data_IF_860250068086
#
_entry.id   IF_860250068086
#
_cell.length_a   1.000
_cell.length_b   1.000
_cell.length_c   1.000
_cell.angle_alpha   90.00
_cell.angle_beta   90.00
_cell.angle_gamma   90.00
#
_symmetry.space_group_name_H-M   'P 1'
#
loop_
_entity.id
_entity.type
_entity.pdbx_description
1 polymer ?
#
# COMPACT_ATOMS: atom_id res chain seq x y z
N UNK A 1 -50.95 -51.95 34.29
CA UNK A 1 -49.30 -51.47 34.15
C UNK A 1 -49.46 -49.94 33.18
N UNK A 2 -48.29 -48.96 33.82
CA UNK A 2 -48.05 -47.94 33.50
C UNK A 2 -47.67 -47.69 32.29
N UNK A 3 -47.89 -46.81 31.38
CA UNK A 3 -47.13 -46.55 30.30
C UNK A 3 -46.23 -45.24 30.55
N UNK A 4 -45.01 -45.54 30.18
CA UNK A 4 -43.77 -44.43 30.46
C UNK A 4 -43.78 -42.85 29.52
N UNK A 5 -43.56 -41.71 30.08
CA UNK A 5 -43.89 -40.80 28.91
C UNK A 5 -42.38 -40.83 28.13
N UNK A 6 -42.28 -40.31 27.34
CA UNK A 6 -40.78 -40.59 26.44
C UNK A 6 -40.57 -38.88 26.84
N UNK A 7 -39.60 -38.50 27.21
CA UNK A 7 -38.63 -37.03 26.88
C UNK A 7 -37.92 -36.91 26.07
N UNK A 8 -38.59 -35.91 25.71
CA UNK A 8 -38.33 -35.07 24.32
C UNK A 8 -37.40 -33.99 25.18
N UNK A 9 -36.11 -34.21 24.57
CA UNK A 9 -34.70 -33.71 24.12
C UNK A 9 -34.83 -32.17 23.65
N UNK A 10 -34.67 -31.26 23.98
CA UNK A 10 -34.98 -29.67 23.54
C UNK A 10 -33.07 -29.73 22.02
N UNK A 11 -33.75 -29.87 21.02
CA UNK A 11 -32.50 -29.74 19.81
C UNK A 11 -31.91 -28.43 20.17
N UNK A 12 -30.45 -28.43 20.40
CA UNK A 12 -29.63 -27.18 20.29
C UNK A 12 -30.04 -26.50 18.64
N UNK A 13 -30.01 -25.54 18.50
CA UNK A 13 -30.12 -24.94 17.13
C UNK A 13 -28.65 -24.67 16.50
N UNK A 14 -28.37 -24.97 15.27
CA UNK A 14 -27.07 -24.64 14.64
C UNK A 14 -26.45 -23.49 15.02
N UNK A 15 -25.27 -23.50 15.39
CA UNK A 15 -24.58 -22.29 15.36
C UNK A 15 -24.60 -21.55 13.96
N UNK A 16 -24.38 -20.67 13.55
CA UNK A 16 -24.64 -19.71 12.52
C UNK A 16 -23.38 -19.84 12.35
N UNK A 17 -22.97 -20.07 11.07
CA UNK A 17 -21.67 -20.14 10.63
C UNK A 17 -21.21 -18.61 10.58
N UNK A 18 -19.86 -18.47 10.99
CA UNK A 18 -19.18 -17.27 11.09
C UNK A 18 -18.84 -16.93 9.77
N UNK A 19 -19.55 -16.32 8.85
CA UNK A 19 -18.99 -15.31 7.59
C UNK A 19 -17.60 -14.92 7.95
N UNK A 20 -16.73 -15.58 7.51
CA UNK A 20 -15.51 -15.13 7.14
C UNK A 20 -15.20 -14.04 7.16
N UNK A 21 -15.07 -13.12 7.52
CA UNK A 21 -14.26 -11.62 7.20
C UNK A 21 -13.32 -11.73 6.41
N UNK A 22 -12.89 -11.46 5.36
CA UNK A 22 -11.52 -11.33 4.21
C UNK A 22 -10.41 -10.43 5.51
N UNK A 23 -10.10 -11.46 6.02
CA UNK A 23 -8.92 -10.79 6.76
C UNK A 23 -7.52 -10.25 5.29
N UNK A 24 -7.67 -8.87 5.10
CA UNK A 24 -6.70 -8.36 4.41
C UNK A 24 -5.00 -8.79 4.77
N UNK A 25 -4.60 -9.33 4.03
CA UNK A 25 -3.08 -10.37 4.84
C UNK A 25 -2.63 -9.04 5.69
N UNK A 26 -2.08 -9.12 6.75
CA UNK A 26 -1.79 -9.14 7.63
C UNK A 26 -0.26 -8.77 7.16
N UNK A 27 0.49 -7.98 7.25
CA UNK A 27 2.18 -7.64 7.10
C UNK A 27 2.44 -7.70 9.10
N UNK A 28 3.30 -8.02 9.65
CA UNK A 28 4.24 -8.63 10.47
C UNK A 28 3.80 -7.19 11.21
N UNK A 29 4.36 -7.31 12.62
CA UNK A 29 4.37 -6.00 13.65
C UNK A 29 5.25 -5.61 13.14
N UNK A 30 5.26 -4.45 12.08
CA UNK A 30 5.83 -2.90 11.51
C UNK A 30 5.25 -2.36 12.11
N UNK A 31 6.30 -1.04 11.82
CA UNK A 31 5.89 0.62 12.42
C UNK A 31 6.40 1.29 11.68
N UNK A 32 5.87 1.93 10.49
CA UNK A 32 5.97 2.66 9.29
C UNK A 32 6.04 4.08 9.79
N UNK A 33 7.40 5.25 9.51
CA UNK A 33 6.95 6.83 10.02
C UNK A 33 7.84 7.31 8.97
N UNK A 34 6.47 7.00 7.86
CA UNK A 34 6.54 8.06 6.56
C UNK A 34 5.91 9.02 6.73
N UNK A 35 4.78 9.47 7.26
CA UNK A 35 3.81 9.86 6.91
C UNK A 35 4.45 11.85 8.23
N UNK A 36 4.68 11.24 9.54
CA UNK A 36 4.63 12.07 10.40
C UNK A 36 3.54 12.15 11.61
N UNK A 37 2.04 11.60 10.81
CA UNK A 37 0.58 11.18 11.12
C UNK A 37 0.81 9.85 11.63
N UNK A 38 0.56 9.53 13.16
CA UNK A 38 1.17 8.56 13.43
C UNK A 38 -0.84 7.22 13.00
N UNK A 39 -1.52 8.07 13.02
CA UNK A 39 -2.81 7.30 12.25
C UNK A 39 -3.03 7.11 10.87
N UNK A 40 -2.51 7.79 9.87
CA UNK A 40 -1.76 7.59 9.08
C UNK A 40 -0.63 6.46 8.86
N UNK A 41 0.14 6.64 9.05
CA UNK A 41 1.41 5.56 9.37
C UNK A 41 1.34 4.04 9.62
N UNK A 42 0.20 3.85 10.81
CA UNK A 42 -0.26 2.85 11.76
C UNK A 42 -1.41 2.33 10.21
N UNK A 43 -2.00 2.90 9.59
CA UNK A 43 -2.87 2.50 8.34
C UNK A 43 -1.90 1.54 7.19
N UNK A 44 -0.48 2.66 6.95
CA UNK A 44 0.31 2.19 6.08
C UNK A 44 0.76 0.52 6.66
N UNK A 45 1.41 0.38 8.22
CA UNK A 45 1.98 -0.42 8.57
C UNK A 45 1.06 -2.20 8.43
N UNK A 46 -0.18 -1.76 8.49
CA UNK A 46 -1.30 -2.66 8.66
C UNK A 46 -2.05 -3.07 7.64
N UNK A 47 -1.99 -2.37 6.37
CA UNK A 47 -3.02 -2.45 5.30
C UNK A 47 -1.92 -2.21 4.15
N UNK A 48 -1.68 -3.60 3.73
CA UNK A 48 -0.96 -3.70 2.23
C UNK A 48 -1.54 -2.73 0.85
N UNK A 49 -2.97 -2.43 0.88
CA UNK A 49 -3.21 -1.76 -0.28
C UNK A 49 -3.00 -0.37 -0.24
N UNK A 50 -3.31 0.02 1.71
CA UNK A 50 -2.79 1.59 1.86
C UNK A 50 -1.40 1.62 1.14
N UNK A 51 -0.28 0.66 1.49
CA UNK A 51 1.21 0.99 1.39
C UNK A 51 1.24 1.12 -0.01
N UNK A 52 0.41 0.11 -1.09
CA UNK A 52 0.44 0.61 -2.02
C UNK A 52 -0.12 2.04 -3.18
N UNK A 53 -1.25 2.02 -2.63
CA UNK A 53 -2.05 3.55 -2.89
C UNK A 53 -1.03 4.46 -2.33
N UNK A 54 -0.39 4.28 -1.20
CA UNK A 54 0.72 5.73 -0.71
C UNK A 54 1.57 5.52 -1.97
N UNK A 55 2.09 4.72 -2.16
CA UNK A 55 3.45 4.66 -3.64
C UNK A 55 2.75 5.08 -4.71
N UNK A 56 1.42 4.93 -4.66
CA UNK A 56 1.17 5.20 -6.64
C UNK A 56 1.22 6.50 -6.51
N UNK A 57 0.48 7.49 -5.46
CA UNK A 57 0.06 8.72 -5.42
C UNK A 57 1.30 9.34 -4.89
N UNK A 58 2.98 8.89 -4.67
CA UNK A 58 4.03 9.12 -4.82
C UNK A 58 4.72 10.00 -6.21
N UNK A 59 3.77 10.99 -6.71
CA UNK A 59 4.05 11.53 -7.72
C UNK A 59 3.72 13.15 -7.64
N UNK A 60 5.33 14.06 -8.23
CA UNK A 60 4.60 15.56 -8.00
C UNK A 60 4.11 16.02 -6.58
N UNK A 61 4.12 15.21 -5.82
CA UNK A 61 3.85 15.69 -4.30
C UNK A 61 4.94 15.10 -3.16
N UNK A 62 4.68 15.70 -2.07
CA UNK A 62 5.44 15.22 -1.22
C UNK A 62 5.52 14.18 -0.82
N UNK A 63 6.25 12.91 -0.42
CA UNK A 63 6.64 12.01 0.10
C UNK A 63 5.12 11.63 1.30
N UNK A 64 5.18 12.35 2.16
CA UNK A 64 4.71 12.56 3.48
C UNK A 64 3.20 12.44 2.67
N UNK A 65 3.10 13.97 2.28
CA UNK A 65 1.58 14.34 1.28
C UNK A 65 0.63 12.98 0.83
N UNK A 66 1.53 12.33 -0.22
CA UNK A 66 1.32 11.41 -0.57
C UNK A 66 0.93 9.77 0.20
N UNK A 67 1.61 9.43 0.96
CA UNK A 67 1.53 8.53 1.84
C UNK A 67 0.18 9.06 2.97
N UNK A 68 -0.14 10.10 3.36
CA UNK A 68 -1.26 10.37 4.58
C UNK A 68 -2.26 10.47 3.31
N UNK A 69 -1.89 10.26 2.13
CA UNK A 69 -3.31 9.75 0.91
C UNK A 69 -4.62 8.69 1.44
N UNK A 70 -4.18 7.03 1.58
CA UNK A 70 -4.92 6.42 2.21
C UNK A 70 -5.66 6.46 3.01
N UNK A 71 -5.31 7.38 4.39
CA UNK A 71 -6.17 7.59 5.41
C UNK A 71 -6.83 8.65 5.30
N UNK A 72 -6.84 9.70 4.24
CA UNK A 72 -7.97 10.47 3.53
C UNK A 72 -8.96 9.61 3.41
N UNK A 73 -8.44 9.01 2.45
CA UNK A 73 -9.49 7.70 1.23
C UNK A 73 -10.39 7.08 2.50
N UNK A 74 -9.52 6.52 3.28
CA UNK A 74 -9.95 5.48 4.40
C UNK A 74 -11.32 6.31 5.27
N UNK A 75 -10.88 7.34 5.63
CA UNK A 75 -11.82 8.05 6.71
C UNK A 75 -12.99 9.10 5.71
N UNK A 76 -13.12 9.33 4.92
CA UNK A 76 -14.37 9.73 3.54
C UNK A 76 -14.93 8.29 3.17
N UNK A 77 -14.44 6.96 3.05
CA UNK A 77 -15.70 6.24 2.83
C UNK A 77 -15.62 5.25 3.60
N UNK A 78 -15.17 5.13 5.23
CA UNK A 78 -15.58 4.10 5.61
C UNK A 78 -14.24 2.95 5.95
N UNK A 79 -13.59 2.53 4.36
CA UNK A 79 -12.73 1.91 4.01
C UNK A 79 -12.01 2.21 2.86
N UNK A 80 -10.66 0.94 2.92
CA UNK A 80 -9.90 0.79 2.14
C UNK A 80 -10.08 -0.44 1.23
N UNK A 81 -11.16 -0.76 1.06
CA UNK A 81 -11.50 -2.12 0.47
C UNK A 81 -11.14 -2.09 -1.28
N UNK A 82 -10.38 -2.99 -1.63
CA UNK A 82 -10.23 -3.07 -3.20
C UNK A 82 -11.42 -2.93 -3.90
N UNK A 83 -12.21 -3.82 -3.36
CA UNK A 83 -13.39 -4.10 -4.25
C UNK A 83 -13.93 -3.22 -4.10
N UNK A 84 -14.55 -2.50 -3.01
CA UNK A 84 -15.62 -1.52 -3.01
C UNK A 84 -15.00 -0.25 -3.65
N UNK A 85 -13.84 -0.08 -3.59
CA UNK A 85 -12.81 1.09 -4.51
C UNK A 85 -13.19 1.09 -5.91
N UNK A 86 -13.12 0.10 -6.48
CA UNK A 86 -13.14 -0.94 -8.02
C UNK A 86 -14.42 -0.17 -8.50
N UNK A 87 -15.45 -0.46 -7.47
CA UNK A 87 -17.17 -1.04 -8.21
C UNK A 87 -17.31 0.80 -7.68
N UNK A 88 -16.74 1.76 -6.91
CA UNK A 88 -17.18 3.18 -6.84
C UNK A 88 -17.67 3.58 -7.95
N UNK A 89 -18.16 4.72 -8.15
CA UNK A 89 -18.64 5.67 -9.57
C UNK A 89 -17.46 6.48 -9.42
N UNK A 90 -16.80 6.51 -10.78
CA UNK A 90 -15.38 7.32 -10.90
C UNK A 90 -15.80 8.92 -10.83
N UNK A 91 -17.16 9.31 -10.95
CA UNK A 91 -17.13 10.75 -11.14
C UNK A 91 -17.09 10.80 -9.43
N UNK A 92 -18.23 10.70 -8.64
CA UNK A 92 -17.86 10.57 -6.93
C UNK A 92 -16.74 10.14 -6.37
N UNK A 93 -15.91 9.22 -7.09
CA UNK A 93 -14.48 9.23 -6.41
C UNK A 93 -13.87 10.62 -6.58
N UNK A 94 -13.67 10.71 -7.60
CA UNK A 94 -12.87 12.13 -7.76
C UNK A 94 -13.46 13.23 -7.01
N UNK A 95 -14.61 13.25 -6.56
CA UNK A 95 -14.96 14.19 -5.38
C UNK A 95 -14.48 14.00 -4.08
N UNK A 96 -14.76 13.04 -3.58
CA UNK A 96 -13.33 11.97 -2.81
C UNK A 96 -11.76 12.42 -2.83
N UNK A 97 -11.37 12.52 -3.62
CA UNK A 97 -10.66 13.32 -3.77
C UNK A 97 -9.88 14.52 -4.08
N UNK A 98 -10.85 15.27 -4.40
CA UNK A 98 -11.15 16.96 -4.38
C UNK A 98 -11.19 17.70 -2.79
N UNK A 99 -12.34 16.69 -2.05
CA UNK A 99 -12.32 17.25 -0.64
C UNK A 99 -11.24 17.86 -0.14
N UNK A 100 -11.58 18.82 0.62
CA UNK A 100 -10.44 19.20 1.38
C UNK A 100 -10.45 19.23 2.65
N UNK A 101 -9.18 18.26 2.86
CA UNK A 101 -8.00 18.55 2.61
C UNK A 101 -7.90 17.70 1.37
N UNK A 102 -7.47 18.01 0.51
CA UNK A 102 -7.42 17.00 -1.18
C UNK A 102 -6.02 16.17 -1.06
N UNK A 103 -6.82 14.79 -1.46
CA UNK A 103 -5.61 13.88 -1.30
C UNK A 103 -4.71 13.58 -2.55
N UNK A 104 -4.88 14.08 -3.10
CA UNK A 104 -3.83 14.84 -4.05
C UNK A 104 -4.03 16.41 -5.23
N UNK A 105 -2.99 16.45 -4.91
CA UNK A 105 -2.91 18.12 -6.49
C UNK A 105 -3.44 17.75 -7.49
N UNK A 106 -3.35 16.48 -7.94
CA UNK A 106 -4.29 16.17 -9.37
C UNK A 106 -5.07 15.50 -9.30
N UNK A 107 -6.34 15.40 -8.41
CA UNK A 107 -7.27 14.70 -8.07
C UNK A 107 -8.03 13.93 -8.89
N UNK A 108 -8.48 14.23 -10.13
CA UNK A 108 -9.09 13.71 -10.72
C UNK A 108 -8.46 12.12 -11.58
N UNK A 109 -6.89 12.47 -12.05
CA UNK A 109 -6.13 11.53 -12.96
C UNK A 109 -5.94 10.33 -11.90
N UNK A 110 -5.64 11.26 -9.96
CA UNK A 110 -4.71 10.47 -9.16
C UNK A 110 -6.27 9.15 -8.52
N UNK A 111 -7.03 9.45 -8.55
CA UNK A 111 -8.61 8.85 -8.52
C UNK A 111 -8.88 7.72 -9.47
N UNK A 112 -8.62 7.89 -10.72
CA UNK A 112 -8.91 7.35 -11.85
C UNK A 112 -7.65 5.90 -11.68
N UNK A 113 -6.31 6.34 -10.99
CA UNK A 113 -4.99 5.23 -11.08
C UNK A 113 -5.03 4.65 -9.92
N UNK A 114 -5.90 4.95 -8.81
CA UNK A 114 -6.17 4.30 -7.74
C UNK A 114 -7.17 3.22 -7.88
N UNK A 115 -8.63 3.57 -8.23
CA UNK A 115 -9.32 2.62 -8.73
C UNK A 115 -8.59 1.30 -9.90
N UNK A 116 -8.12 1.85 -10.61
CA UNK A 116 -7.00 1.14 -11.53
C UNK A 116 -6.60 0.00 -10.86
N UNK A 117 -5.37 0.39 -9.89
CA UNK A 117 -4.96 -0.33 -8.99
C UNK A 117 -6.05 -0.69 -8.51
N UNK A 118 -6.91 -0.77 -7.90
CA UNK A 118 -8.00 -1.56 -6.65
C UNK A 118 -9.07 -2.50 -7.18
N UNK A 119 -8.93 -2.58 -9.14
CA UNK A 119 -9.09 -3.39 -10.09
C UNK A 119 -8.75 -4.47 -10.22
N UNK A 120 -7.28 -4.28 -10.46
CA UNK A 120 -6.18 -4.98 -10.59
C UNK A 120 -6.06 -6.00 -9.21
N UNK A 121 -5.98 -5.46 -8.15
CA UNK A 121 -5.80 -5.94 -6.97
C UNK A 121 -7.01 -7.17 -6.81
N UNK A 122 -8.24 -6.43 -6.84
CA UNK A 122 -9.37 -7.14 -6.41
C UNK A 122 -9.64 -8.46 -7.76
N UNK A 123 -9.30 -7.79 -8.92
CA UNK A 123 -9.53 -8.99 -9.97
C UNK A 123 -8.22 -10.21 -10.10
N UNK A 124 -7.26 -10.12 -9.82
CA UNK A 124 -5.58 -10.38 -9.97
C UNK A 124 -5.36 -11.37 -8.69
N UNK A 125 -5.47 -10.86 -7.62
CA UNK A 125 -5.27 -11.36 -6.10
C UNK A 125 -6.83 -11.43 -4.75
N UNK A 126 -7.51 -11.68 -5.65
CA UNK A 126 -8.70 -11.71 -4.69
C UNK A 126 -8.85 -10.35 -3.42
N UNK A 127 -8.29 -9.31 -4.15
CA UNK A 127 -8.55 -8.44 -3.29
C UNK A 127 -7.45 -8.18 -1.91
N UNK A 128 -6.70 -9.55 -2.22
CA UNK A 128 -5.38 -9.43 -1.09
C UNK A 128 -3.96 -8.55 -1.95
N UNK A 129 -4.00 -7.48 -1.23
CA UNK A 129 -2.86 -6.59 -2.03
C UNK A 129 -1.63 -7.51 -1.45
N UNK A 130 -1.23 -8.10 -0.33
CA UNK A 130 -0.40 -8.35 0.09
C UNK A 130 0.27 -10.20 -0.66
N UNK A 131 -0.83 -10.66 -1.16
CA UNK A 131 -0.37 -11.63 -2.02
C UNK A 131 0.68 -11.44 -3.41
N UNK A 132 0.69 -10.23 -3.43
CA UNK A 132 1.13 -9.79 -4.95
C UNK A 132 2.62 -10.19 -4.27
N UNK A 133 3.05 -10.12 -3.22
CA UNK A 133 4.65 -10.46 -3.05
C UNK A 133 4.78 -11.87 -1.60
N UNK A 134 3.62 -12.55 -1.94
CA UNK A 134 3.51 -13.53 -0.63
C UNK A 134 2.76 -14.93 -1.14
N UNK A 135 2.03 -14.52 -2.44
CA UNK A 135 1.33 -16.17 -2.91
C UNK A 135 2.77 -16.60 -3.49
N UNK A 136 2.84 -18.19 -3.46
CA UNK A 136 3.48 -18.73 -3.88
C UNK A 136 4.78 -18.47 -3.10
N UNK A 137 5.29 -17.85 -2.17
CA UNK A 137 6.62 -17.74 -2.19
C UNK A 137 7.63 -17.01 -3.03
N UNK A 138 7.46 -16.40 -3.94
CA UNK A 138 8.01 -15.84 -5.15
C UNK A 138 9.67 -15.28 -4.53
N UNK A 139 10.55 -15.27 -4.87
CA UNK A 139 11.90 -14.52 -5.32
C UNK A 139 11.81 -13.04 -5.53
N UNK A 140 13.24 -12.30 -5.40
CA UNK A 140 12.66 -10.93 -5.30
C UNK A 140 12.57 -10.64 -6.93
N UNK A 141 12.64 -11.35 -7.95
CA UNK A 141 12.55 -10.76 -9.09
C UNK A 141 11.44 -10.82 -9.39
N UNK A 142 10.68 -12.14 -8.82
CA UNK A 142 8.79 -12.32 -9.50
C UNK A 142 8.56 -11.45 -8.88
N UNK A 143 8.73 -11.08 -7.46
CA UNK A 143 8.00 -10.23 -6.85
C UNK A 143 8.20 -8.47 -7.22
N UNK A 144 9.55 -8.10 -8.41
CA UNK A 144 9.56 -7.13 -9.09
C UNK A 144 8.90 -7.14 -10.04
N UNK A 145 9.03 -8.46 -10.87
CA UNK A 145 7.86 -8.65 -11.75
C UNK A 145 6.30 -8.35 -11.70
N UNK A 146 5.92 -9.05 -10.44
CA UNK A 146 4.36 -8.66 -10.65
C UNK A 146 4.26 -7.05 -10.56
N UNK A 147 4.92 -6.62 -9.16
CA UNK A 147 4.73 -5.12 -9.00
C UNK A 147 5.04 -4.00 -10.43
N UNK A 148 5.69 -4.44 -11.62
CA UNK A 148 5.93 -3.62 -12.74
C UNK A 148 4.37 -3.69 -13.61
N UNK A 149 3.72 -5.15 -13.05
CA UNK A 149 2.43 -5.43 -13.74
C UNK A 149 1.53 -4.02 -13.26
N UNK A 150 1.87 -3.49 -11.96
CA UNK A 150 0.53 -2.79 -11.85
C UNK A 150 0.10 -1.53 -11.93
N UNK A 151 -0.84 -1.08 -12.15
CA UNK A 151 -0.95 0.06 -12.81
C UNK A 151 -0.42 1.48 -12.25
N UNK A 152 -0.02 2.07 -12.89
CA UNK A 152 1.16 3.16 -12.21
C UNK A 152 2.54 2.50 -11.75
N UNK A 153 3.02 1.78 -11.75
CA UNK A 153 4.04 1.28 -11.27
C UNK A 153 5.14 1.20 -12.44
N UNK A 154 6.35 2.34 -12.52
CA UNK A 154 7.21 1.96 -13.49
C UNK A 154 8.19 1.54 -12.60
N UNK A 155 9.08 1.27 -13.85
CA UNK A 155 10.48 0.40 -13.13
C UNK A 155 11.24 1.40 -11.38
N UNK A 156 11.32 2.45 -11.19
CA UNK A 156 12.01 3.19 -10.39
C UNK A 156 10.86 2.89 -8.77
N UNK A 157 9.64 3.35 -9.23
CA UNK A 157 8.79 2.90 -8.28
C UNK A 157 8.22 1.42 -8.04
N UNK A 158 8.36 0.21 -8.84
CA UNK A 158 8.76 -1.00 -8.28
C UNK A 158 9.68 -1.40 -7.53
N UNK A 159 11.12 -0.75 -7.51
CA UNK A 159 12.53 -1.02 -7.14
C UNK A 159 12.00 -0.55 -5.61
N UNK A 160 12.04 0.82 -5.46
CA UNK A 160 11.28 1.53 -4.42
C UNK A 160 10.34 0.68 -3.50
N UNK A 161 9.52 0.08 -4.11
CA UNK A 161 8.44 -0.68 -2.95
C UNK A 161 9.22 -1.75 -2.71
N UNK A 162 9.43 -2.96 -3.66
CA UNK A 162 10.24 -4.16 -3.55
C UNK A 162 11.36 -3.35 -2.57
N UNK A 163 12.53 -2.48 -2.61
CA UNK A 163 13.06 -2.31 -1.03
C UNK A 163 12.94 -2.62 -0.02
N UNK A 164 11.18 -1.29 0.10
CA UNK A 164 10.47 -0.63 1.23
C UNK A 164 9.85 -1.67 1.64
N UNK A 165 9.65 -3.21 1.04
CA UNK A 165 8.96 -4.52 1.72
C UNK A 165 9.80 -5.35 2.45
N UNK A 166 11.39 -5.48 1.36
CA UNK A 166 12.57 -5.91 2.18
C UNK A 166 13.54 -5.56 3.45
N UNK A 167 13.39 -4.01 3.20
CA UNK A 167 13.65 -3.19 4.85
C UNK A 167 13.12 -3.29 5.44
N UNK A 168 11.94 -2.88 5.68
CA UNK A 168 11.11 -2.73 6.66
C UNK A 168 9.60 -3.26 7.05
N UNK A 169 8.98 -4.22 5.73
CA UNK A 169 8.12 -5.18 5.78
C UNK A 169 8.05 -6.35 6.06
N UNK A 170 9.37 -6.69 6.49
CA UNK A 170 9.96 -8.44 6.80
C UNK A 170 9.52 -8.91 5.72
N UNK A 171 9.70 -8.37 3.81
CA UNK A 171 9.92 -9.54 2.87
C UNK A 171 11.00 -10.40 3.09
N UNK A 172 11.11 -11.70 3.02
CA UNK A 172 12.24 -12.61 3.25
C UNK A 172 12.71 -13.31 1.79
N UNK A 173 11.95 -12.67 0.68
CA UNK A 173 12.52 -13.38 -0.84
C UNK A 173 13.49 -13.14 -1.22
N UNK A 174 14.13 -14.39 -1.85
CA UNK A 174 15.47 -14.44 -2.39
C UNK A 174 15.88 -13.28 -3.41
N UNK A 175 16.68 -12.71 -3.12
CA UNK A 175 17.42 -11.70 -4.25
C UNK A 175 16.52 -10.85 -4.54
N UNK A 176 15.75 -10.72 -3.35
CA UNK A 176 14.92 -9.09 -3.18
C UNK A 176 15.93 -7.60 -3.81
N UNK A 177 17.30 -7.62 -2.80
CA UNK A 177 18.11 -6.82 -2.71
C UNK A 177 18.40 -6.32 -4.31
N UNK A 178 19.19 -7.50 -4.85
CA UNK A 178 19.71 -7.52 -5.68
C UNK A 178 18.59 -6.62 -7.02
N UNK A 179 17.51 -7.56 -7.05
CA UNK A 179 16.41 -6.39 -7.94
C UNK A 179 15.84 -5.54 -7.65
N UNK A 180 16.05 -4.80 -6.25
CA UNK A 180 15.37 -3.38 -5.82
C UNK A 180 17.25 -2.66 -6.61
N UNK A 181 18.25 -3.32 -6.82
CA UNK A 181 19.04 -2.68 -7.20
C UNK A 181 19.78 -1.09 -5.68
N UNK A 182 20.15 -0.06 -6.47
CA UNK A 182 21.24 0.45 -5.25
C UNK A 182 19.79 1.21 -4.36
N UNK A 183 18.20 0.79 -4.69
CA UNK A 183 17.33 0.92 -3.25
C UNK A 183 17.17 -0.13 -2.24
N UNK A 184 18.10 -1.16 -2.66
CA UNK A 184 18.01 -2.33 -1.88
C UNK A 184 19.19 -2.26 -0.85
N UNK A 185 20.49 -1.16 -1.04
CA UNK A 185 21.49 -1.02 -0.57
C UNK A 185 21.58 -0.65 0.90
N UNK A 186 21.92 -1.38 1.78
CA UNK A 186 22.01 -1.07 3.27
C UNK A 186 22.52 0.60 3.76
N UNK A 187 21.83 1.18 4.80
CA UNK A 187 22.43 2.57 4.66
C UNK A 187 22.40 3.85 4.13
N UNK A 188 21.67 3.32 2.80
CA UNK A 188 20.97 4.27 1.68
C UNK A 188 19.65 5.56 2.36
N UNK A 189 20.02 6.84 1.87
CA UNK A 189 18.93 7.44 1.64
C UNK A 189 18.45 8.03 0.73
N UNK A 190 18.25 7.51 0.01
CA UNK A 190 17.22 7.68 -1.48
C UNK A 190 16.11 7.52 -1.93
N UNK A 191 15.61 7.08 -0.66
CA UNK A 191 13.81 6.82 -1.08
C UNK A 191 13.13 6.43 0.36
N UNK A 192 11.82 6.47 0.45
CA UNK A 192 10.62 5.68 1.89
C UNK A 192 11.44 4.68 1.86
N UNK A 193 11.69 3.48 1.50
CA UNK A 193 12.64 2.54 2.01
C UNK A 193 13.36 2.87 2.76
N UNK A 194 13.94 3.87 3.44
CA UNK A 194 14.99 4.50 4.39
C UNK A 194 14.39 4.88 5.19
N UNK A 195 13.75 5.14 5.68
CA UNK A 195 12.63 6.22 6.51
C UNK A 195 12.25 5.40 7.38
N UNK A 196 13.21 5.22 8.65
CA UNK A 196 12.58 4.37 10.17
C UNK A 196 12.28 5.26 10.91
N UNK A 197 12.47 6.66 11.27
CA UNK A 197 12.49 7.67 12.06
C UNK A 197 12.37 9.12 11.65
N UNK A 198 12.31 10.14 12.34
CA UNK A 198 12.11 11.49 11.58
C UNK A 198 13.42 11.96 11.24
N UNK A 199 14.93 11.48 12.03
CA UNK A 199 16.35 11.58 11.43
C UNK A 199 16.43 10.83 10.12
N UNK A 200 16.26 9.99 10.24
CA UNK A 200 16.24 9.21 8.20
C UNK A 200 15.23 9.80 7.40
N UNK A 201 13.88 10.48 7.70
CA UNK A 201 13.28 11.03 6.93
C UNK A 201 14.19 12.67 6.72
N UNK A 202 14.77 13.37 7.06
CA UNK A 202 14.97 14.77 7.10
C UNK A 202 16.70 14.25 6.36
N UNK A 203 17.25 12.90 6.44
CA UNK A 203 18.08 12.68 5.41
C UNK A 203 17.84 12.25 4.15
N UNK A 204 16.54 11.49 3.65
CA UNK A 204 15.88 11.33 2.76
C UNK A 204 15.08 12.50 1.50
N UNK A 205 15.08 13.52 2.80
CA UNK A 205 14.54 15.17 1.67
C UNK A 205 15.56 15.93 1.22
N UNK A 206 16.92 15.21 2.14
CA UNK A 206 17.84 16.20 1.47
C UNK A 206 18.51 15.27 0.35
N UNK A 207 18.87 14.16 0.50
CA UNK A 207 19.42 13.68 -0.25
C UNK A 207 18.34 13.68 -1.83
N UNK A 208 16.99 13.54 -1.69
CA UNK A 208 16.20 14.08 -2.84
C UNK A 208 16.33 15.54 -3.31
N UNK A 209 16.13 16.30 -2.72
CA UNK A 209 16.92 17.56 -3.22
C UNK A 209 18.32 17.70 -3.79
N UNK A 210 18.95 17.51 -3.11
CA UNK A 210 20.50 17.59 -4.15
C UNK A 210 20.57 16.78 -5.16
N UNK A 211 19.74 15.54 -5.44
CA UNK A 211 19.90 14.65 -6.71
C UNK A 211 18.98 15.61 -7.62
N UNK A 212 17.93 16.41 -7.41
CA UNK A 212 16.51 17.26 -8.11
C UNK A 212 17.70 18.63 -8.41
N UNK A 213 18.49 18.93 -7.64
CA UNK A 213 19.43 20.38 -7.96
C UNK A 213 20.40 19.64 -8.97
N UNK A 214 21.11 18.60 -8.81
CA UNK A 214 21.66 18.13 -9.93
C UNK A 214 21.22 17.77 -11.10
N UNK A 215 20.19 17.33 -10.90
CA UNK A 215 19.62 17.25 -12.59
C UNK A 215 19.43 18.11 -13.33
N UNK A 216 18.89 19.25 -12.34
CA UNK A 216 18.38 20.63 -12.96
C UNK A 216 19.95 21.21 -13.39
N UNK A 217 20.73 21.11 -13.00
CA UNK A 217 22.19 21.59 -13.16
C UNK A 217 22.77 21.42 -14.77
N UNK A 218 22.09 19.52 -14.64
CA UNK A 218 22.89 19.28 -16.09
C UNK A 218 22.10 19.18 -16.79
N UNK A 219 20.65 20.12 -17.18
CA UNK A 219 19.96 20.40 -18.18
C UNK A 219 19.86 21.65 -18.66
N UNK A 220 20.60 22.77 -17.76
CA UNK A 220 21.21 23.82 -18.22
C UNK A 220 22.44 24.28 -19.10
N UNK A 221 21.74 24.25 -20.55
CA UNK A 221 22.89 24.33 -21.31
C UNK A 221 23.84 25.04 -20.66
N UNK A 222 25.18 25.15 -20.64
CA UNK A 222 26.31 26.37 -20.58
C UNK A 222 26.42 27.07 -22.05
N UNK A 223 25.71 28.26 -21.17
CA UNK A 223 26.11 29.86 -22.11
C UNK A 223 27.25 30.13 -22.57
#
# INVERSE_FOLDING_TARGET
RPTTPTQIHPQTPPTAAQTGAATGGRMGPMELHITGDPTADRLLSDDAFALLTGMLLDQQVTMESAFAGPEKIRARLGSLNPAAIAEYDPAEFVEVFKERPAVHRFPGSMAGRVQALAETVHRDWDGDAAAIWTSGNPDGAEVLRRLLALPGFGEQKAKIFLALLGKQCGLRAEGWREASGHYGEQGSYLSVADIVDPASLAKVRASKQAAKAAAKAAKSPAS
#
